data_IF_659413104557
#
_entry.id   IF_659413104557
#
_cell.length_a   1.000
_cell.length_b   1.000
_cell.length_c   1.000
_cell.angle_alpha   90.00
_cell.angle_beta   90.00
_cell.angle_gamma   90.00
#
_symmetry.space_group_name_H-M   'P 1'
#
loop_
_entity.id
_entity.type
_entity.pdbx_description
1 polymer ?
#
# COMPACT_ATOMS: atom_id res chain seq x y z
N UNK A 1 -21.22 0.53 13.48
CA UNK A 1 -20.95 0.08 14.26
C UNK A 1 -19.81 -1.02 14.08
N UNK A 2 -19.21 -1.26 15.34
CA UNK A 2 -18.16 -2.25 15.22
C UNK A 2 -18.30 -3.90 15.78
N UNK A 3 -17.94 -4.68 14.78
CA UNK A 3 -17.82 -6.39 15.00
C UNK A 3 -16.89 -7.00 15.34
N UNK A 4 -16.34 -7.59 16.47
CA UNK A 4 -15.08 -8.83 16.31
C UNK A 4 -15.64 -9.97 16.31
N UNK A 5 -14.69 -10.61 15.33
CA UNK A 5 -15.02 -12.06 14.95
C UNK A 5 -13.42 -12.95 15.23
N UNK A 6 -13.41 -13.64 15.77
CA UNK A 6 -12.25 -14.71 15.80
C UNK A 6 -12.33 -15.54 14.86
N UNK A 7 -11.32 -15.67 14.29
CA UNK A 7 -10.94 -16.61 13.05
C UNK A 7 -9.63 -17.26 13.46
N UNK A 8 -9.85 -18.46 12.37
CA UNK A 8 -8.93 -19.62 12.42
C UNK A 8 -7.68 -18.82 11.59
N UNK A 9 -6.19 -19.21 12.39
CA UNK A 9 -4.87 -19.13 11.07
C UNK A 9 -3.72 -19.59 11.22
N UNK A 10 -2.85 -19.89 10.09
CA UNK A 10 -2.16 -20.86 10.10
C UNK A 10 -1.25 -20.41 11.74
N UNK A 11 -0.21 -21.06 12.20
CA UNK A 11 0.83 -21.01 13.07
C UNK A 11 1.76 -19.66 12.48
N UNK A 12 2.00 -19.19 13.96
CA UNK A 12 2.83 -18.06 13.73
C UNK A 12 3.95 -17.93 12.95
N UNK A 13 4.52 -19.35 13.48
CA UNK A 13 6.33 -19.52 12.50
C UNK A 13 6.00 -19.25 11.43
N UNK A 14 5.25 -19.65 10.53
CA UNK A 14 5.07 -19.21 8.82
C UNK A 14 5.04 -18.33 8.63
N UNK A 15 4.45 -17.11 9.41
CA UNK A 15 4.91 -15.19 9.02
C UNK A 15 6.00 -15.19 9.29
N UNK A 16 6.97 -15.89 10.11
CA UNK A 16 8.16 -15.10 10.69
C UNK A 16 9.63 -16.13 9.83
N UNK A 17 9.29 -16.90 8.82
CA UNK A 17 10.01 -17.71 8.44
C UNK A 17 9.94 -17.37 6.65
N UNK A 18 11.00 -16.46 6.34
CA UNK A 18 11.33 -16.14 5.00
C UNK A 18 11.01 -17.39 3.66
N UNK A 19 11.72 -18.52 4.02
CA UNK A 19 12.13 -19.86 3.37
C UNK A 19 10.80 -20.60 3.67
N UNK A 20 9.77 -20.49 4.17
CA UNK A 20 8.69 -21.45 4.71
C UNK A 20 7.34 -21.40 3.12
N UNK A 21 7.62 -22.42 2.37
CA UNK A 21 6.40 -22.89 1.94
C UNK A 21 5.09 -22.68 1.97
N UNK A 22 5.06 -22.68 3.75
CA UNK A 22 3.47 -22.47 3.85
C UNK A 22 2.59 -21.46 3.85
N UNK A 23 1.39 -21.28 3.58
CA UNK A 23 1.09 -19.80 3.65
C UNK A 23 1.09 -19.07 5.26
N UNK A 24 1.12 -18.37 4.76
CA UNK A 24 1.58 -17.20 6.58
C UNK A 24 0.32 -16.41 7.11
N UNK A 25 -1.01 -16.97 6.41
CA UNK A 25 -2.05 -16.13 6.64
C UNK A 25 -3.00 -17.12 6.30
N UNK A 26 -4.50 -16.74 6.84
CA UNK A 26 -5.48 -17.39 6.44
C UNK A 26 -6.15 -16.83 5.09
N UNK A 27 -7.14 -16.68 4.29
CA UNK A 27 -7.83 -15.95 3.55
C UNK A 27 -9.78 -16.25 3.63
N UNK A 28 -10.12 -15.02 3.94
CA UNK A 28 -11.48 -15.06 4.24
C UNK A 28 -12.01 -14.25 3.48
N UNK A 29 -13.73 -14.94 2.82
CA UNK A 29 -14.77 -13.84 1.89
C UNK A 29 -15.44 -13.07 3.35
N UNK A 30 -15.50 -11.99 2.89
CA UNK A 30 -16.77 -10.95 3.97
C UNK A 30 -17.71 -10.65 2.91
N UNK A 31 -18.70 -10.84 3.63
CA UNK A 31 -20.20 -10.24 3.27
C UNK A 31 -20.69 -9.82 4.52
N UNK A 32 -21.23 -8.36 3.72
CA UNK A 32 -21.57 -7.02 4.89
C UNK A 32 -23.05 -6.88 4.05
N UNK A 33 -23.66 -6.92 5.08
CA UNK A 33 -25.26 -6.65 4.90
C UNK A 33 -25.92 -6.03 6.15
N UNK A 34 -26.81 -4.49 5.43
CA UNK A 34 -27.63 -4.29 6.54
C UNK A 34 -28.67 -3.31 5.62
N UNK A 35 -29.89 -3.46 6.88
CA UNK A 35 -30.97 -3.16 6.12
C UNK A 35 -31.21 -1.79 5.54
N UNK A 36 -31.53 -1.75 4.42
CA UNK A 36 -31.66 -0.50 3.51
C UNK A 36 -30.20 0.31 3.07
N UNK A 37 -29.04 -0.67 2.74
CA UNK A 37 -28.07 -0.70 2.04
C UNK A 37 -27.25 -1.53 1.22
N UNK A 38 -26.74 -1.23 0.18
CA UNK A 38 -26.19 -2.23 -0.77
C UNK A 38 -25.51 -3.49 0.12
N UNK A 39 -25.14 -5.11 -0.34
CA UNK A 39 -24.78 -5.82 -0.09
C UNK A 39 -23.28 -6.16 -0.58
N UNK A 40 -22.41 -5.48 0.42
CA UNK A 40 -20.75 -5.66 0.35
C UNK A 40 -20.24 -7.34 0.08
N UNK A 41 -19.57 -7.50 -1.03
CA UNK A 41 -18.75 -9.01 -0.55
C UNK A 41 -16.82 -8.48 -1.10
N UNK A 42 -16.37 -8.52 0.03
CA UNK A 42 -15.18 -8.71 0.14
C UNK A 42 -14.30 -9.65 0.05
N UNK A 43 -13.61 -10.10 -1.30
CA UNK A 43 -12.75 -11.19 -1.04
C UNK A 43 -11.32 -11.09 -0.70
N UNK A 44 -10.70 -12.41 -0.33
CA UNK A 44 -9.33 -12.56 0.11
C UNK A 44 -8.88 -11.78 0.81
N UNK A 45 -9.51 -11.56 2.56
CA UNK A 45 -9.39 -10.44 3.27
C UNK A 45 -7.87 -11.85 4.01
N UNK A 46 -6.84 -11.46 3.91
CA UNK A 46 -6.08 -12.33 4.50
C UNK A 46 -5.87 -11.46 6.25
N UNK A 47 -5.64 -13.07 6.92
CA UNK A 47 -5.75 -12.97 8.66
C UNK A 47 -4.78 -13.92 8.77
N UNK A 48 -3.65 -12.99 9.63
CA UNK A 48 -2.56 -13.27 10.41
C UNK A 48 -2.53 -14.11 12.14
N UNK A 49 -2.02 -14.75 11.75
CA UNK A 49 -1.84 -14.92 13.31
C UNK A 49 -1.64 -14.09 14.65
N UNK A 50 -2.28 -14.31 15.69
CA UNK A 50 -1.75 -12.82 16.91
C UNK A 50 -2.03 -11.64 16.65
N UNK A 51 -2.59 -11.38 15.21
CA UNK A 51 -2.83 -9.96 14.93
C UNK A 51 -4.29 -9.78 14.84
N UNK A 52 -4.64 -8.10 15.28
CA UNK A 52 -6.16 -7.73 14.97
C UNK A 52 -6.14 -7.09 13.40
N UNK A 53 -6.84 -7.62 12.50
CA UNK A 53 -6.75 -7.15 10.83
C UNK A 53 -8.33 -5.97 11.01
N UNK A 54 -8.17 -4.54 10.46
CA UNK A 54 -9.22 -3.98 10.43
C UNK A 54 -10.09 -3.97 9.40
N UNK A 55 -11.05 -4.00 8.92
CA UNK A 55 -11.88 -3.81 7.93
C UNK A 55 -12.38 -2.59 7.97
N UNK A 56 -12.27 -1.19 7.60
CA UNK A 56 -13.60 -0.33 7.40
C UNK A 56 -14.24 -1.02 5.94
N UNK A 57 -15.43 -0.42 6.07
CA UNK A 57 -16.69 -0.55 5.24
C UNK A 57 -17.53 0.97 5.07
N UNK A 58 -17.57 1.01 4.08
CA UNK A 58 -18.86 2.29 3.80
C UNK A 58 -19.73 2.36 3.09
N UNK A 59 -20.92 1.51 3.63
CA UNK A 59 -21.68 0.83 2.81
C UNK A 59 -22.71 1.76 1.93
N UNK A 60 -23.06 1.96 1.38
CA UNK A 60 -23.97 2.79 0.22
C UNK A 60 -25.43 2.40 0.11
N UNK A 61 -26.42 3.68 0.45
CA UNK A 61 -27.89 3.50 0.63
C UNK A 61 -28.00 2.70 -1.09
N UNK A 62 -28.89 1.38 -0.61
CA UNK A 62 -29.91 0.74 -1.74
C UNK A 62 -30.59 1.76 -2.16
N UNK A 63 -30.48 1.91 -3.54
CA UNK A 63 -30.62 2.60 -4.87
C UNK A 63 -31.56 1.39 -5.83
N UNK A 64 -31.35 0.22 -5.70
CA UNK A 64 -31.65 -0.64 -6.55
C UNK A 64 -31.26 -2.57 -6.14
N UNK A 65 -31.11 -3.24 -7.03
CA UNK A 65 -30.54 -4.40 -6.81
C UNK A 65 -28.73 -4.06 -6.77
N UNK A 66 -27.97 -3.59 -6.45
CA UNK A 66 -26.90 -3.46 -6.46
C UNK A 66 -26.08 -3.89 -5.51
N UNK A 67 -24.96 -4.73 -6.06
CA UNK A 67 -23.44 -5.44 -4.90
C UNK A 67 -22.50 -5.04 -5.75
N UNK A 68 -21.47 -4.64 -4.09
CA UNK A 68 -20.66 -4.36 -4.33
C UNK A 68 -19.53 -4.99 -3.96
N UNK A 69 -18.48 -5.63 -5.39
CA UNK A 69 -17.68 -6.64 -4.93
C UNK A 69 -16.64 -5.75 -5.04
N UNK A 70 -15.46 -6.35 -4.24
CA UNK A 70 -14.21 -5.74 -3.48
C UNK A 70 -13.42 -7.04 -3.92
N UNK A 71 -12.23 -7.27 -4.42
CA UNK A 71 -11.31 -8.20 -4.20
C UNK A 71 -9.75 -7.48 -3.73
N UNK A 72 -9.54 -8.28 -3.00
CA UNK A 72 -8.18 -7.74 -2.63
C UNK A 72 -7.13 -8.67 -3.05
N UNK A 73 -5.94 -8.19 -3.89
CA UNK A 73 -5.09 -9.01 -4.09
C UNK A 73 -3.87 -9.34 -3.38
N UNK A 74 -3.35 -10.71 -3.60
CA UNK A 74 -2.69 -11.42 -2.71
C UNK A 74 -1.77 -10.57 -1.96
N UNK A 75 -0.78 -10.52 -0.91
CA UNK A 75 0.32 -10.31 -1.19
C UNK A 75 1.45 -10.99 -1.41
N UNK A 76 2.92 -10.24 -1.53
CA UNK A 76 3.79 -10.91 -2.26
C UNK A 76 5.12 -10.41 -1.55
N UNK A 77 4.86 -10.52 -0.09
CA UNK A 77 6.17 -10.33 0.25
C UNK A 77 6.84 -11.23 0.16
N UNK A 78 6.91 -12.22 0.06
CA UNK A 78 7.80 -13.33 -0.57
C UNK A 78 8.06 -13.80 -2.12
N UNK A 79 7.53 -12.96 -2.71
CA UNK A 79 7.94 -12.99 -4.24
C UNK A 79 8.43 -11.91 -4.74
N UNK A 80 9.17 -12.07 -5.64
CA UNK A 80 10.57 -11.24 -6.73
C UNK A 80 10.77 -10.39 -5.53
N UNK A 81 11.74 -9.44 -4.88
CA UNK A 81 12.31 -8.58 -4.87
C UNK A 81 12.01 -7.64 -5.84
N UNK A 82 11.22 -6.25 -5.93
CA UNK A 82 11.66 -5.44 -7.05
C UNK A 82 13.19 -5.24 -7.15
N UNK A 83 13.56 -5.18 -8.71
CA UNK A 83 14.72 -4.54 -9.27
C UNK A 83 15.57 -3.84 -8.44
N UNK A 84 16.23 -3.75 -7.54
CA UNK A 84 17.14 -2.32 -7.00
C UNK A 84 16.44 -0.97 -8.23
N UNK A 85 16.46 0.13 -7.08
CA UNK A 85 16.10 0.92 -7.74
C UNK A 85 17.53 1.24 -8.57
N UNK A 86 17.70 1.80 -9.78
CA UNK A 86 18.80 2.10 -10.61
C UNK A 86 19.43 3.30 -10.14
N UNK A 87 20.85 3.41 -9.67
CA UNK A 87 21.60 4.58 -8.84
C UNK A 87 21.22 5.68 -9.35
N UNK A 88 20.87 5.62 -11.40
CA UNK A 88 20.40 6.72 -11.99
C UNK A 88 19.26 7.35 -11.28
N UNK A 89 18.63 6.87 -10.63
CA UNK A 89 16.77 6.96 -10.05
C UNK A 89 17.26 7.48 -8.73
N UNK A 90 18.37 7.96 -8.43
CA UNK A 90 18.79 8.30 -6.99
C UNK A 90 19.13 9.87 -7.34
N UNK A 91 18.19 10.72 -6.91
CA UNK A 91 18.31 12.05 -7.58
C UNK A 91 19.16 12.86 -6.72
N UNK A 92 20.47 12.92 -7.06
CA UNK A 92 21.32 14.09 -6.66
C UNK A 92 20.75 15.55 -6.07
N UNK A 93 21.35 15.75 -4.91
CA UNK A 93 20.09 17.43 -4.51
C UNK A 93 20.86 18.37 -4.77
N UNK A 94 22.17 18.12 -5.45
CA UNK A 94 22.61 19.67 -5.86
C UNK A 94 22.61 19.16 -7.17
N UNK A 95 21.86 18.86 -8.21
CA UNK A 95 21.88 18.79 -9.55
C UNK A 95 21.36 20.07 -9.92
N UNK A 96 22.03 21.22 -10.72
CA UNK A 96 21.92 22.46 -11.19
C UNK A 96 20.77 22.20 -11.97
N UNK A 97 19.42 22.65 -11.51
CA UNK A 97 18.40 23.11 -12.58
C UNK A 97 16.96 22.41 -11.61
N UNK A 98 16.99 21.74 -10.86
CA UNK A 98 16.44 21.40 -10.16
C UNK A 98 15.31 22.09 -9.25
N UNK A 99 14.15 21.45 -9.47
CA UNK A 99 13.24 22.11 -7.95
C UNK A 99 13.55 21.29 -6.98
N UNK A 100 14.05 22.10 -5.87
CA UNK A 100 14.46 21.42 -5.07
C UNK A 100 13.55 22.14 -3.58
N UNK A 101 12.76 21.39 -2.63
CA UNK A 101 12.09 22.22 -2.03
C UNK A 101 13.31 22.65 -0.79
N UNK A 102 12.60 24.01 -0.18
CA UNK A 102 13.88 24.63 0.65
C UNK A 102 14.31 23.61 2.08
N UNK A 103 13.11 23.03 2.21
CA UNK A 103 13.10 22.22 3.62
C UNK A 103 12.07 21.10 3.42
N UNK A 104 12.64 20.06 3.88
CA UNK A 104 11.78 18.64 4.27
C UNK A 104 10.67 18.80 4.68
N UNK A 105 9.62 18.60 3.97
CA UNK A 105 7.76 19.06 4.39
C UNK A 105 7.43 17.26 4.21
N UNK A 106 6.74 17.19 5.92
CA UNK A 106 5.56 15.72 5.58
C UNK A 106 4.38 16.60 4.74
N UNK A 107 4.48 15.90 4.13
CA UNK A 107 2.99 16.03 3.41
C UNK A 107 1.84 16.16 4.11
N UNK A 108 0.38 16.65 3.92
CA UNK A 108 -0.71 15.92 4.53
C UNK A 108 -1.60 14.91 3.24
N UNK A 109 -1.39 15.16 2.15
CA UNK A 109 -1.70 14.41 1.23
C UNK A 109 -0.01 13.70 -0.27
N UNK A 110 -1.00 12.88 -0.65
CA UNK A 110 -0.16 12.86 -1.77
C UNK A 110 -0.83 12.69 -2.59
N UNK A 111 -0.01 12.28 -4.07
CA UNK A 111 -1.29 12.28 -5.06
C UNK A 111 -0.45 10.92 -5.68
N UNK A 112 -1.09 9.70 -5.71
CA UNK A 112 -0.29 8.61 -6.08
C UNK A 112 -1.15 8.21 -7.63
N UNK A 113 -0.42 7.97 -8.59
CA UNK A 113 -0.86 7.50 -9.76
C UNK A 113 -0.63 5.36 -9.79
N UNK A 114 -1.69 5.59 -10.07
CA UNK A 114 -2.35 4.06 -9.95
C UNK A 114 -1.67 2.86 -10.79
N UNK A 115 -0.63 3.41 -11.26
CA UNK A 115 0.23 2.35 -12.97
C UNK A 115 1.95 2.76 -12.41
N UNK A 116 2.36 3.09 -13.49
CA UNK A 116 3.59 2.86 -14.46
C UNK A 116 3.54 4.19 -14.78
N UNK A 117 4.56 5.11 -14.40
CA UNK A 117 4.62 6.39 -15.08
C UNK A 117 3.99 6.80 -16.16
N UNK A 118 3.97 6.19 -17.17
CA UNK A 118 3.52 6.57 -18.16
C UNK A 118 1.96 6.12 -18.64
N UNK A 119 1.37 5.50 -17.71
CA UNK A 119 0.51 4.64 -18.18
C UNK A 119 -1.23 5.54 -17.99
N UNK A 120 -1.97 5.11 -18.37
CA UNK A 120 -3.21 5.59 -18.82
C UNK A 120 -3.77 5.65 -17.46
N UNK A 121 -3.72 5.61 -16.33
CA UNK A 121 -3.84 5.06 -14.98
C UNK A 121 -4.58 6.49 -14.02
N UNK A 122 -5.52 6.21 -13.36
CA UNK A 122 -6.55 6.84 -12.35
C UNK A 122 -5.20 7.77 -11.52
N UNK A 123 -5.28 9.07 -10.68
CA UNK A 123 -4.37 9.47 -9.62
C UNK A 123 -5.58 9.86 -8.71
N UNK A 124 -4.85 9.72 -7.39
CA UNK A 124 -5.50 8.99 -6.49
C UNK A 124 -4.93 10.56 -5.17
N UNK A 125 -5.81 11.33 -4.76
CA UNK A 125 -5.73 12.11 -3.55
C UNK A 125 -5.86 11.65 -2.58
N UNK A 126 -4.38 10.89 -1.20
CA UNK A 126 -4.79 10.43 -0.86
C UNK A 126 -3.27 10.90 0.44
N UNK A 127 -4.04 10.79 1.97
CA UNK A 127 -3.05 11.38 3.24
C UNK A 127 -2.16 10.38 3.04
N UNK A 128 -0.89 11.52 3.73
CA UNK A 128 0.45 10.64 3.31
C UNK A 128 0.53 9.51 4.57
N UNK A 129 -0.14 9.69 5.85
CA UNK A 129 -0.53 8.55 6.40
C UNK A 129 -0.67 7.07 6.11
N UNK A 130 -2.10 7.22 5.24
CA UNK A 130 -3.02 5.80 4.76
C UNK A 130 -1.97 5.64 3.59
N UNK A 131 -1.07 6.19 2.91
CA UNK A 131 -0.35 5.68 2.14
C UNK A 131 0.76 4.96 2.46
N UNK A 132 1.50 5.61 3.42
CA UNK A 132 2.24 5.10 4.54
C UNK A 132 2.22 3.66 4.92
N UNK A 133 0.66 3.31 5.33
CA UNK A 133 0.09 2.13 6.30
C UNK A 133 -0.10 1.26 5.07
N UNK A 134 -0.63 1.68 3.78
CA UNK A 134 -0.97 0.69 3.18
C UNK A 134 0.15 0.17 2.03
N UNK A 135 1.41 1.26 2.26
CA UNK A 135 2.73 0.88 1.50
C UNK A 135 3.39 -0.56 2.46
N UNK A 136 3.38 -0.17 3.48
CA UNK A 136 3.79 -0.76 5.04
C UNK A 136 2.81 -2.60 4.91
N UNK A 137 1.90 -2.24 4.83
CA UNK A 137 0.95 -3.62 4.95
C UNK A 137 0.96 -4.39 3.87
N UNK A 138 1.59 -3.90 2.89
CA UNK A 138 1.85 -4.40 1.62
C UNK A 138 3.59 -5.09 1.44
N UNK A 139 4.41 -4.61 2.43
CA UNK A 139 5.50 -5.38 2.32
C UNK A 139 6.36 -6.25 3.45
N UNK A 140 5.43 -5.63 4.61
CA UNK A 140 5.85 -6.73 5.81
C UNK A 140 4.56 -6.82 6.78
N UNK A 141 4.65 -8.22 7.46
CA UNK A 141 3.79 -8.76 8.05
C UNK A 141 3.66 -7.96 9.14
N UNK A 142 2.49 -7.53 9.99
CA UNK A 142 1.96 -6.98 10.97
C UNK A 142 3.10 -8.12 12.22
N UNK A 143 2.90 -9.15 12.14
CA UNK A 143 3.65 -10.27 13.31
C UNK A 143 5.05 -10.44 13.42
N UNK A 144 6.08 -9.55 12.34
CA UNK A 144 7.39 -8.80 12.53
C UNK A 144 7.63 -8.15 13.99
N UNK A 145 8.98 -8.44 14.19
CA UNK A 145 9.19 -7.91 15.30
C UNK A 145 9.09 -6.43 14.99
N UNK A 146 8.58 -5.82 16.18
CA UNK A 146 8.34 -4.08 16.06
C UNK A 146 9.43 -3.46 15.69
N UNK A 147 10.67 -3.19 16.25
CA UNK A 147 11.72 -2.78 15.53
C UNK A 147 11.95 -2.75 13.94
N UNK A 148 11.66 -4.30 13.16
CA UNK A 148 11.80 -4.71 12.11
C UNK A 148 10.84 -3.79 11.44
N UNK A 149 9.47 -3.21 11.75
CA UNK A 149 8.59 -2.68 11.09
C UNK A 149 8.41 -1.07 11.28
N UNK A 150 8.91 -0.84 11.96
CA UNK A 150 9.80 0.43 12.28
C UNK A 150 10.50 1.04 11.52
N UNK A 151 11.59 0.16 11.07
CA UNK A 151 12.64 0.26 10.59
C UNK A 151 12.22 0.51 8.98
N UNK A 152 11.22 -0.60 8.37
CA UNK A 152 10.74 -0.56 7.35
C UNK A 152 9.66 0.98 6.92
N UNK A 153 9.37 1.21 8.20
CA UNK A 153 8.40 2.21 8.26
C UNK A 153 8.80 3.59 8.01
N UNK A 154 10.19 3.56 8.39
CA UNK A 154 11.31 4.91 8.17
C UNK A 154 11.96 4.81 6.94
N UNK A 155 12.32 3.70 6.22
CA UNK A 155 12.71 3.14 4.71
C UNK A 155 11.86 3.90 4.44
N UNK A 156 10.62 3.08 4.02
CA UNK A 156 9.16 3.72 3.28
C UNK A 156 9.00 5.62 3.26
N UNK A 157 8.97 6.02 4.72
CA UNK A 157 8.58 7.45 4.74
C UNK A 157 10.39 8.15 3.98
N UNK A 158 11.24 7.72 4.23
CA UNK A 158 12.52 8.52 3.21
C UNK A 158 12.70 8.61 2.23
N UNK A 159 11.95 7.00 1.46
CA UNK A 159 11.95 7.27 0.01
C UNK A 159 10.58 8.07 -0.33
N UNK A 160 9.46 8.31 -0.26
CA UNK A 160 8.34 8.36 -0.13
C UNK A 160 8.79 10.20 -0.13
N UNK A 161 9.10 10.81 0.90
CA UNK A 161 9.81 12.26 1.06
C UNK A 161 10.57 12.86 0.50
N UNK A 162 11.81 12.10 0.15
CA UNK A 162 12.98 12.12 -0.78
C UNK A 162 11.97 12.59 -2.83
N UNK A 163 10.65 11.70 -2.86
CA UNK A 163 9.86 12.16 -3.90
C UNK A 163 9.45 13.64 -3.92
N UNK A 164 8.99 13.21 -2.60
CA UNK A 164 8.19 15.33 -2.78
C UNK A 164 9.38 16.33 -2.54
N UNK A 165 10.59 15.65 -1.50
CA UNK A 165 11.49 16.83 -1.58
C UNK A 165 11.85 17.55 -2.91
N UNK A 166 12.17 16.09 -3.71
CA UNK A 166 12.70 16.78 -5.04
C UNK A 166 11.84 16.78 -6.06
N UNK A 167 10.40 16.93 -5.97
CA UNK A 167 9.24 16.50 -6.76
C UNK A 167 9.87 15.88 -8.36
N UNK A 168 10.25 14.88 -8.26
CA UNK A 168 10.69 13.62 -8.64
C UNK A 168 9.73 13.75 -9.93
N UNK A 169 8.60 13.67 -10.02
CA UNK A 169 7.70 13.31 -11.19
C UNK A 169 7.06 14.08 -11.78
N UNK A 170 7.05 15.15 -10.63
CA UNK A 170 6.89 16.72 -11.72
C UNK A 170 7.84 17.43 -12.16
N UNK A 171 8.96 17.23 -12.10
CA UNK A 171 10.31 18.07 -12.56
C UNK A 171 10.28 17.07 -13.87
N UNK A 172 9.66 15.91 -14.07
CA UNK A 172 9.80 14.77 -15.11
C UNK A 172 8.06 15.29 -15.80
N UNK A 173 7.56 16.45 -15.74
CA UNK A 173 6.23 16.55 -16.66
C UNK A 173 5.02 16.18 -15.97
N UNK A 174 5.08 15.00 -14.80
CA UNK A 174 3.85 14.37 -14.39
C UNK A 174 3.16 15.31 -13.74
N UNK A 175 2.10 15.23 -13.51
CA UNK A 175 0.89 15.52 -12.26
C UNK A 175 0.79 15.21 -10.66
N UNK A 176 1.80 13.77 -10.61
CA UNK A 176 1.70 13.54 -9.63
C UNK A 176 2.82 12.99 -8.92
N UNK A 177 2.77 12.47 -7.51
CA UNK A 177 4.10 12.67 -6.44
C UNK A 177 4.46 11.26 -6.61
N UNK A 178 3.92 10.44 -6.71
CA UNK A 178 4.42 8.83 -6.74
C UNK A 178 3.80 8.26 -7.61
N UNK A 179 4.36 6.66 -7.80
CA UNK A 179 3.34 5.72 -8.24
C UNK A 179 2.88 4.48 -7.30
N UNK A 180 2.29 3.64 -7.88
CA UNK A 180 1.68 2.56 -7.40
C UNK A 180 2.57 1.33 -7.41
N UNK A 181 3.29 1.80 -8.73
CA UNK A 181 4.49 0.93 -9.24
C UNK A 181 5.70 0.69 -9.00
N UNK A 182 6.18 -0.23 -8.15
CA UNK A 182 7.75 -0.85 -7.76
C UNK A 182 8.53 -0.53 -9.25
N UNK A 183 7.94 -0.77 -10.53
CA UNK A 183 8.35 -0.68 -11.39
C UNK A 183 9.30 0.43 -11.71
N UNK A 184 10.43 1.09 -11.75
CA UNK A 184 10.99 2.02 -12.50
C UNK A 184 10.85 1.84 -13.74
N UNK A 185 9.96 2.83 -14.79
CA UNK A 185 9.98 2.34 -15.87
C UNK A 185 10.92 2.36 -16.85
N UNK A 186 11.27 1.19 -17.46
CA UNK A 186 11.82 0.65 -18.56
C UNK A 186 11.43 1.66 -19.40
N UNK A 187 12.26 2.93 -19.85
CA UNK A 187 12.19 3.71 -20.85
C UNK A 187 12.73 2.95 -22.17
N UNK A 188 12.01 2.61 -22.70
CA UNK A 188 12.62 2.20 -24.04
C UNK A 188 13.05 3.10 -25.20
#
# INVERSE_FOLDING_TARGET
QTQIVDLNTPPLEYSLNENNENMPYANYNIQIEAPGYETENISNVEILPDSLSLQDVRMRRREGEQVENIDIDPHTLYAEYPEKIPEDEIKDVNEPGEIVLSRVVIPEYVVVHNGTPSSNARDYYVTYKDYIKNVASSEIYATWPRATIEANVLAIMSFTLNRVYTEWYRNKGYDFTITSSTAAGKSG
#
